data_IF_033908523852
#
_entry.id   IF_033908523852
#
_cell.length_a   1.000
_cell.length_b   1.000
_cell.length_c   1.000
_cell.angle_alpha   90.00
_cell.angle_beta   90.00
_cell.angle_gamma   90.00
#
_symmetry.space_group_name_H-M   'P 1'
#
loop_
_entity.id
_entity.type
_entity.pdbx_description
1 polymer ?
#
# COMPACT_ATOMS: atom_id res chain seq x y z
N UNK A 1 -7.60 14.21 -3.35
CA UNK A 1 -7.66 13.36 -1.85
C UNK A 1 -7.22 11.65 -2.30
N UNK A 2 -6.22 11.31 -1.23
CA UNK A 2 -6.26 10.00 -1.61
C UNK A 2 -6.36 8.98 -0.48
N UNK A 3 -7.85 9.67 0.52
CA UNK A 3 -8.40 9.15 1.46
C UNK A 3 -9.50 8.42 0.93
N UNK A 4 -10.09 7.27 0.94
CA UNK A 4 -11.21 7.10 0.55
C UNK A 4 -12.44 7.61 0.80
N UNK A 5 -13.37 7.71 0.08
CA UNK A 5 -14.30 8.40 1.14
C UNK A 5 -14.94 7.51 2.06
N UNK A 6 -15.72 8.23 3.35
CA UNK A 6 -16.52 7.23 4.39
C UNK A 6 -17.23 6.18 4.17
N UNK A 7 -18.14 5.98 3.29
CA UNK A 7 -18.58 4.71 2.46
C UNK A 7 -17.86 3.59 1.80
N UNK A 8 -16.26 3.92 1.34
CA UNK A 8 -15.78 2.96 1.30
C UNK A 8 -14.40 2.61 1.76
N UNK A 9 -14.70 3.75 3.37
CA UNK A 9 -13.89 2.64 4.26
C UNK A 9 -14.32 1.68 5.06
N UNK A 10 -14.24 0.81 4.22
CA UNK A 10 -14.79 -0.70 4.66
C UNK A 10 -13.76 -1.65 4.24
N UNK A 11 -14.33 -2.99 4.67
CA UNK A 11 -13.10 -4.06 4.43
C UNK A 11 -13.35 -4.99 2.53
N UNK A 12 -14.28 -4.29 2.15
CA UNK A 12 -14.58 -5.05 0.83
C UNK A 12 -13.49 -3.81 -0.28
N UNK A 13 -13.65 -2.40 0.12
CA UNK A 13 -11.91 -2.00 -0.33
C UNK A 13 -10.93 -2.51 0.18
N UNK A 14 -10.88 -2.58 1.27
CA UNK A 14 -9.75 -3.24 1.50
C UNK A 14 -9.31 -4.33 0.44
N UNK A 15 -9.86 -5.68 0.77
CA UNK A 15 -9.75 -6.67 -0.64
C UNK A 15 -9.40 -6.47 -1.65
N UNK A 16 -9.94 -5.40 -1.98
CA UNK A 16 -9.63 -4.82 -4.07
C UNK A 16 -8.21 -4.03 -3.54
N UNK A 17 -7.94 -4.04 -2.83
CA UNK A 17 -6.64 -3.50 -2.83
C UNK A 17 -5.88 -4.57 -2.32
N UNK A 18 -6.08 -5.55 -2.07
CA UNK A 18 -5.17 -6.58 -2.09
C UNK A 18 -5.15 -6.88 -3.33
N UNK A 19 -5.76 -7.86 -3.69
CA UNK A 19 -6.15 -8.20 -4.94
C UNK A 19 -5.59 -6.97 -6.24
N UNK A 20 -4.97 -5.77 -6.30
CA UNK A 20 -4.71 -5.27 -7.09
C UNK A 20 -3.09 -5.12 -6.98
N UNK A 21 -2.99 -5.45 -5.80
CA UNK A 21 -1.15 -5.40 -5.55
C UNK A 21 -0.85 -6.71 -5.81
N UNK A 22 0.08 -6.19 -6.75
CA UNK A 22 1.07 -6.92 -7.89
C UNK A 22 2.31 -6.69 -7.10
N UNK A 23 2.88 -7.85 -7.22
CA UNK A 23 4.55 -7.89 -6.72
C UNK A 23 5.51 -8.58 -7.99
N UNK A 24 6.12 -8.34 -8.58
CA UNK A 24 6.87 -8.69 -9.36
C UNK A 24 8.36 -8.53 -8.56
N UNK A 25 9.11 -10.24 -8.88
CA UNK A 25 10.19 -11.01 -8.49
C UNK A 25 11.18 -10.12 -9.45
N UNK A 26 11.08 -9.96 -10.85
CA UNK A 26 12.09 -9.36 -11.60
C UNK A 26 12.63 -8.11 -11.71
N UNK A 27 11.77 -7.60 -10.97
CA UNK A 27 11.43 -5.97 -11.23
C UNK A 27 11.30 -5.40 -9.68
N UNK A 28 12.54 -5.31 -8.75
CA UNK A 28 12.68 -5.03 -7.73
C UNK A 28 12.15 -3.23 -7.85
N UNK A 29 11.93 -2.95 -8.01
CA UNK A 29 12.03 -1.19 -8.47
C UNK A 29 10.09 -1.06 -8.91
N UNK A 30 9.70 -1.60 -9.14
CA UNK A 30 8.32 -2.03 -9.83
C UNK A 30 7.43 -1.32 -8.60
N UNK A 31 6.49 -0.40 -8.76
CA UNK A 31 5.81 0.45 -7.87
C UNK A 31 4.26 -0.17 -8.50
N UNK A 32 3.27 -0.78 -7.13
CA UNK A 32 1.93 -0.97 -7.97
C UNK A 32 0.88 0.32 -7.88
N UNK A 33 -0.08 0.71 -8.29
CA UNK A 33 -1.17 1.58 -7.85
C UNK A 33 -1.20 1.76 -6.71
N UNK A 34 -1.22 1.16 -5.74
CA UNK A 34 -1.20 1.08 -4.30
C UNK A 34 -0.05 1.64 -3.69
N UNK A 35 1.17 0.76 -3.67
CA UNK A 35 2.31 1.90 -3.66
C UNK A 35 2.51 2.94 -3.87
N UNK A 36 2.14 3.89 -5.08
CA UNK A 36 2.26 4.98 -5.68
C UNK A 36 0.72 5.99 -5.04
N UNK A 37 -0.07 5.72 -4.35
CA UNK A 37 -0.63 5.97 -3.48
C UNK A 37 -0.52 6.02 -2.07
N UNK A 38 -0.21 5.23 -1.61
CA UNK A 38 0.86 5.30 -0.13
C UNK A 38 1.73 6.55 -0.37
N UNK A 39 2.68 6.07 -0.87
CA UNK A 39 3.75 6.87 -1.12
C UNK A 39 3.46 8.46 -1.31
N UNK A 40 2.51 9.10 -2.10
CA UNK A 40 1.81 10.62 -2.41
C UNK A 40 1.12 10.85 -1.26
N UNK A 41 0.21 9.87 -0.55
CA UNK A 41 -0.67 10.37 0.71
C UNK A 41 0.97 10.37 1.70
N UNK A 42 2.12 9.32 1.85
CA UNK A 42 3.02 10.01 2.79
C UNK A 42 3.79 10.97 2.39
N UNK A 43 3.91 11.33 1.28
CA UNK A 43 4.86 13.12 0.99
C UNK A 43 4.01 13.73 1.87
N UNK A 44 2.37 13.46 1.87
CA UNK A 44 1.41 15.03 2.10
C UNK A 44 1.26 14.87 3.79
N UNK A 45 1.15 13.73 3.94
CA UNK A 45 0.84 13.48 5.61
C UNK A 45 1.67 11.85 6.27
N UNK A 46 2.93 12.51 6.65
CA UNK A 46 3.91 11.15 7.00
C UNK A 46 3.62 10.20 8.08
N UNK A 47 2.71 11.36 9.12
CA UNK A 47 2.47 10.64 10.21
C UNK A 47 0.70 9.87 10.51
N UNK A 48 0.38 9.66 9.13
CA UNK A 48 -1.21 9.32 8.55
C UNK A 48 -1.08 7.46 9.34
N UNK A 49 -1.77 7.42 9.74
CA UNK A 49 -1.81 5.90 10.32
C UNK A 49 -2.02 4.94 9.22
N UNK A 50 -2.32 5.27 8.03
CA UNK A 50 -2.21 4.17 7.02
C UNK A 50 -1.02 4.25 6.37
N UNK A 51 -0.36 5.36 6.47
CA UNK A 51 1.43 4.59 5.63
C UNK A 51 2.18 4.22 6.28
N UNK A 52 1.77 4.65 7.69
CA UNK A 52 2.92 4.10 8.91
C UNK A 52 2.51 2.23 8.73
N UNK A 53 1.09 2.48 8.47
CA UNK A 53 1.26 0.54 8.38
C UNK A 53 1.31 -0.01 7.45
N UNK A 54 1.02 0.68 5.88
CA UNK A 54 1.65 0.26 4.78
C UNK A 54 3.29 -0.28 4.40
N UNK A 55 4.05 1.02 5.63
CA UNK A 55 5.17 0.73 5.42
C UNK A 55 5.82 -0.50 6.02
N UNK A 56 5.05 -0.87 7.46
CA UNK A 56 5.28 -1.93 7.87
C UNK A 56 4.75 -3.10 7.35
N UNK A 57 3.58 -2.85 7.13
CA UNK A 57 3.43 -4.29 5.85
C UNK A 57 4.34 -4.66 4.75
N UNK A 58 4.90 -3.32 4.07
CA UNK A 58 5.78 -3.37 2.62
C UNK A 58 7.43 -4.24 3.00
N UNK A 59 7.52 -3.47 4.28
CA UNK A 59 8.70 -4.10 5.11
C UNK A 59 8.45 -5.84 5.09
N UNK A 60 7.77 -6.47 5.74
CA UNK A 60 7.23 -7.61 5.86
C UNK A 60 7.16 -8.30 5.15
N UNK A 61 6.40 -7.71 3.77
CA UNK A 61 6.69 -8.67 2.68
C UNK A 61 7.85 -9.27 1.60
N UNK A 62 8.89 -7.81 1.64
CA UNK A 62 10.14 -8.13 1.72
C UNK A 62 11.14 -9.27 2.09
N UNK A 63 10.63 -9.38 3.77
CA UNK A 63 11.28 -10.57 4.41
C UNK A 63 10.79 -11.93 4.24
N UNK A 64 9.57 -11.77 3.68
CA UNK A 64 9.13 -13.06 3.39
C UNK A 64 9.21 -13.37 1.72
N UNK A 65 9.12 -12.36 0.41
CA UNK A 65 9.48 -12.72 -0.19
C UNK A 65 10.92 -13.13 -0.44
N UNK A 66 11.97 -12.81 0.15
CA UNK A 66 13.45 -13.24 0.17
C UNK A 66 13.77 -14.54 0.58
N UNK A 67 12.98 -15.09 1.24
CA UNK A 67 13.31 -16.62 1.56
C UNK A 67 12.53 -17.60 0.67
#
# INVERSE_FOLDING_TARGET
>A
HYEAPEEEQNFATLLEFLNVMEVREDDEEYQNPVDIMFEKLGERQPNHFAVRQYRLYKLAAGDVCSK
#
